data_IF_393196961915
#
_entry.id   IF_393196961915
#
_cell.length_a   1.000
_cell.length_b   1.000
_cell.length_c   1.000
_cell.angle_alpha   90.00
_cell.angle_beta   90.00
_cell.angle_gamma   90.00
#
_symmetry.space_group_name_H-M   'P 1'
#
loop_
_entity.id
_entity.type
_entity.pdbx_description
1 polymer ?
#
# COMPACT_ATOMS: atom_id res chain seq x y z
N UNK A 1 -4.98 11.25 -5.55
CA UNK A 1 -4.37 10.32 -4.14
C UNK A 1 -2.49 10.33 -3.74
N UNK A 2 -1.97 10.74 -3.17
CA UNK A 2 -0.47 10.82 -3.51
C UNK A 2 -0.58 9.46 -2.15
N UNK A 3 0.70 8.97 -2.78
CA UNK A 3 1.85 7.78 -2.13
C UNK A 3 2.87 8.25 -0.82
N UNK A 4 2.49 8.23 -0.50
CA UNK A 4 4.33 8.09 1.22
C UNK A 4 5.07 7.55 1.16
N UNK A 5 6.27 8.05 1.16
CA UNK A 5 7.58 7.25 1.28
C UNK A 5 7.84 5.64 1.80
N UNK A 6 7.28 5.98 3.27
CA UNK A 6 6.44 4.83 4.11
C UNK A 6 6.10 4.05 3.72
N UNK A 7 4.30 4.32 2.52
CA UNK A 7 3.79 3.51 1.94
C UNK A 7 5.00 2.25 1.29
N UNK A 8 5.49 3.33 0.54
CA UNK A 8 6.54 2.47 -1.12
C UNK A 8 7.32 1.07 0.09
N UNK A 9 7.94 1.72 1.52
CA UNK A 9 8.75 1.05 1.81
C UNK A 9 8.43 -0.14 2.30
N UNK A 10 6.90 0.11 2.98
CA UNK A 10 6.01 -1.12 3.32
C UNK A 10 5.45 -2.10 2.08
N UNK A 11 5.21 -1.65 1.07
CA UNK A 11 4.79 -2.34 0.38
C UNK A 11 6.10 -3.49 -0.33
N UNK A 12 7.45 -2.74 -0.05
CA UNK A 12 8.59 -3.41 -0.17
C UNK A 12 9.34 -4.80 0.90
N UNK A 13 8.74 -4.03 1.95
CA UNK A 13 8.52 -5.29 2.91
C UNK A 13 7.76 -6.18 3.20
N UNK A 14 6.72 -6.32 3.00
CA UNK A 14 5.43 -6.71 3.53
C UNK A 14 4.93 -7.93 1.99
N UNK A 15 4.89 -7.34 0.89
CA UNK A 15 4.41 -7.62 -0.07
C UNK A 15 5.41 -8.02 -1.06
N UNK A 16 6.53 -7.82 -1.48
CA UNK A 16 7.60 -8.24 -2.09
C UNK A 16 8.43 -9.21 -1.14
N UNK A 17 8.68 -9.36 0.05
CA UNK A 17 9.58 -9.84 1.04
C UNK A 17 10.69 -9.24 0.87
N UNK A 18 10.86 -7.94 0.11
CA UNK A 18 12.43 -7.83 0.39
C UNK A 18 12.40 -6.33 1.49
N UNK A 19 13.44 -6.63 2.30
CA UNK A 19 14.06 -5.89 3.77
C UNK A 19 14.74 -5.20 3.61
N UNK A 20 15.82 -5.68 2.30
CA UNK A 20 16.68 -5.02 1.78
C UNK A 20 16.77 -4.25 0.65
N UNK A 21 16.61 -2.51 0.78
CA UNK A 21 16.29 -1.68 -0.76
C UNK A 21 16.63 -0.59 -0.25
N UNK A 22 17.23 -0.13 -1.78
CA UNK A 22 17.78 1.68 -1.58
C UNK A 22 16.67 2.29 -1.63
N UNK A 23 17.08 3.76 -1.52
CA UNK A 23 16.02 4.78 -1.54
C UNK A 23 15.55 4.64 -2.80
N UNK A 24 16.69 4.67 -3.60
CA UNK A 24 15.70 4.70 -5.28
C UNK A 24 14.55 3.53 -5.46
N UNK A 25 15.09 2.28 -4.92
CA UNK A 25 14.19 1.35 -5.12
C UNK A 25 12.60 1.85 -4.37
N UNK A 26 12.85 2.77 -3.20
CA UNK A 26 11.48 3.33 -2.42
C UNK A 26 10.87 4.02 -3.52
N UNK A 27 11.68 5.16 -4.09
CA UNK A 27 11.11 6.05 -4.86
C UNK A 27 10.68 5.37 -6.30
N UNK A 28 11.24 4.62 -7.06
CA UNK A 28 10.63 3.80 -7.97
C UNK A 28 9.13 2.82 -7.82
N UNK A 29 9.15 2.12 -6.22
CA UNK A 29 7.71 1.87 -5.89
C UNK A 29 7.00 2.82 -5.12
N UNK A 30 6.83 4.25 -4.96
CA UNK A 30 6.16 4.95 -5.31
C UNK A 30 5.66 5.09 -6.07
N UNK A 31 6.27 5.86 -7.13
CA UNK A 31 6.04 5.89 -8.54
C UNK A 31 5.18 4.61 -9.01
N UNK A 32 5.61 3.75 -8.69
CA UNK A 32 4.69 2.45 -9.23
C UNK A 32 3.21 2.63 -8.51
N UNK A 33 2.78 2.60 -6.77
CA UNK A 33 2.10 2.53 -6.27
C UNK A 33 1.11 3.67 -6.98
N UNK A 34 1.62 5.03 -7.50
CA UNK A 34 1.09 5.99 -7.75
C UNK A 34 -0.19 6.08 -9.30
N UNK A 35 0.91 4.93 -9.87
CA UNK A 35 0.07 4.53 -11.19
C UNK A 35 -1.18 3.25 -10.56
N UNK A 36 -0.97 2.35 -9.93
CA UNK A 36 -1.83 1.46 -9.46
C UNK A 36 -2.90 1.58 -8.87
N UNK A 37 -2.83 3.01 -7.99
CA UNK A 37 -3.53 3.21 -7.37
C UNK A 37 -4.34 4.92 -8.50
N UNK A 38 -3.81 4.88 -9.45
CA UNK A 38 -4.36 6.18 -10.74
C UNK A 38 -6.19 5.73 -10.88
N UNK A 39 -6.25 4.77 -10.98
CA UNK A 39 -8.13 4.86 -10.96
C UNK A 39 -9.03 4.88 -9.40
N UNK A 40 -8.45 4.39 -8.82
CA UNK A 40 -9.18 4.12 -7.30
C UNK A 40 -9.66 5.29 -7.05
N UNK A 41 -11.02 5.33 -6.67
CA UNK A 41 -11.84 6.54 -6.37
C UNK A 41 -12.11 6.33 -4.82
N UNK A 42 -11.25 6.55 -3.59
CA UNK A 42 -11.47 6.43 -2.54
C UNK A 42 -13.06 7.33 -1.71
N UNK A 43 -13.70 7.00 -1.19
CA UNK A 43 -14.38 7.38 -0.35
C UNK A 43 -14.14 8.29 0.51
N UNK A 44 -14.71 8.89 0.92
CA UNK A 44 -14.19 10.11 2.07
C UNK A 44 -14.60 8.60 3.35
N UNK A 45 -14.67 7.81 3.61
CA UNK A 45 -15.08 6.88 4.61
C UNK A 45 -14.08 5.68 4.47
N UNK A 46 -13.14 5.63 3.39
CA UNK A 46 -12.83 4.58 3.17
C UNK A 46 -11.30 4.71 3.78
N UNK A 47 -11.18 4.25 5.33
CA UNK A 47 -9.81 4.09 5.82
C UNK A 47 -8.42 3.12 5.29
N UNK A 48 -9.65 2.22 4.54
CA UNK A 48 -8.72 0.52 4.15
C UNK A 48 -9.33 0.81 2.95
N UNK A 49 -8.24 0.62 1.76
CA UNK A 49 -8.31 0.10 0.55
C UNK A 49 -7.73 -0.90 -0.27
N UNK A 50 -8.71 -1.91 -0.72
CA UNK A 50 -7.92 -2.82 -1.45
C UNK A 50 -6.81 -2.83 -2.02
N UNK A 51 -5.55 -3.23 -1.78
CA UNK A 51 -4.22 -2.96 -2.81
C UNK A 51 -4.35 -3.54 -3.65
N UNK A 52 -4.15 -3.16 -5.53
CA UNK A 52 -4.52 -3.81 -6.52
C UNK A 52 -3.75 -4.83 -6.64
N UNK A 53 -3.91 -6.07 -7.33
CA UNK A 53 -3.48 -6.92 -7.49
C UNK A 53 -3.25 -8.05 -6.14
N UNK A 54 -3.31 -7.28 -5.15
CA UNK A 54 -2.98 -7.84 -3.49
C UNK A 54 -4.36 -7.94 -2.82
N UNK A 55 -5.69 -7.90 -3.28
CA UNK A 55 -6.81 -7.68 -2.82
C UNK A 55 -7.08 -8.79 -1.76
N UNK A 56 -7.08 -9.92 -1.47
CA UNK A 56 -7.56 -10.77 -0.67
C UNK A 56 -6.16 -10.48 0.29
N UNK A 57 -4.92 -10.11 0.15
CA UNK A 57 -3.68 -10.18 1.34
C UNK A 57 -3.81 -8.80 1.60
N UNK A 58 -3.94 -7.73 1.06
CA UNK A 58 -3.17 -6.79 1.96
C UNK A 58 -4.11 -5.44 1.78
N UNK A 59 -4.32 -4.43 2.69
CA UNK A 59 -4.91 -3.22 2.96
C UNK A 59 -3.67 -1.90 2.80
N UNK A 60 -4.40 -1.09 1.86
CA UNK A 60 -3.41 -0.14 1.69
C UNK A 60 -4.51 1.05 3.06
N UNK A 61 -3.88 1.89 3.47
CA UNK A 61 -4.30 2.61 4.39
C UNK A 61 -4.46 4.05 3.60
N UNK A 62 -5.78 4.94 4.10
CA UNK A 62 -5.97 5.74 3.18
C UNK A 62 -6.15 6.92 4.40
N UNK A 63 -5.86 8.44 4.25
CA UNK A 63 -5.75 9.20 5.19
C UNK A 63 -5.37 10.57 4.56
N UNK A 64 -6.18 11.54 4.53
CA UNK A 64 -6.12 12.90 4.04
C UNK A 64 -5.14 13.21 2.59
N UNK A 65 -6.39 12.18 1.44
CA UNK A 65 -5.96 11.95 0.54
C UNK A 65 -4.68 11.14 0.03
N UNK A 66 -4.27 10.23 1.07
CA UNK A 66 -2.56 9.73 1.12
C UNK A 66 -2.71 8.14 1.45
N UNK A 67 -2.09 7.31 0.91
CA UNK A 67 -1.82 6.48 1.40
C UNK A 67 -0.34 6.35 2.37
N UNK A 68 -0.83 6.13 3.04
CA UNK A 68 0.11 6.44 4.28
C UNK A 68 1.43 5.22 4.71
N UNK A 69 0.77 3.60 4.98
CA UNK A 69 1.09 2.33 4.87
C UNK A 69 0.64 1.02 4.14
N UNK A 70 0.63 -0.25 4.00
CA UNK A 70 0.13 -1.10 3.61
C UNK A 70 0.58 -2.23 4.86
N UNK A 71 -0.87 -2.92 4.85
CA UNK A 71 -0.73 -3.72 5.90
C UNK A 71 -1.54 -5.15 5.34
N UNK A 72 -0.87 -6.17 6.25
CA UNK A 72 -1.88 -7.22 5.67
C UNK A 72 -3.40 -7.42 6.11
N UNK A 73 -4.65 -7.99 5.31
CA UNK A 73 -5.20 -8.28 5.67
C UNK A 73 -5.34 -9.60 6.44
N UNK A 74 -5.26 -8.92 7.95
CA UNK A 74 -5.37 -9.98 9.16
C UNK A 74 -5.95 -11.20 8.37
N UNK A 75 -5.43 -12.72 8.15
CA UNK A 75 -6.10 -14.08 8.06
C UNK A 75 -6.84 -13.95 9.63
N UNK A 76 -8.16 -13.72 9.67
CA UNK A 76 -8.96 -14.11 10.53
C UNK A 76 -8.41 -15.57 10.96
N UNK A 77 -7.28 -16.57 11.35
CA UNK A 77 -7.16 -17.68 11.29
C UNK A 77 -7.82 -17.94 12.69
N UNK A 78 -9.05 -18.10 12.66
CA UNK A 78 -10.37 -18.73 13.74
C UNK A 78 -9.37 -19.61 15.07
N UNK A 79 -8.93 -19.24 16.10
CA UNK A 79 -8.59 -20.61 16.79
C UNK A 79 -9.63 -20.15 17.73
#
# INVERSE_FOLDING_TARGET
MNITYHAGQRFLERVVNKVDFTKYEVHRTVEYLERVFKDVLPTSYNRYLPLPGFENKFYAIYKENSIVTIIPKNKRRNK
#
